data_IF_885390342954
#
_entry.id   IF_885390342954
#
_cell.length_a   1.000
_cell.length_b   1.000
_cell.length_c   1.000
_cell.angle_alpha   90.00
_cell.angle_beta   90.00
_cell.angle_gamma   90.00
#
_symmetry.space_group_name_H-M   'P 1'
#
loop_
_entity.id
_entity.type
_entity.pdbx_description
1 polymer ?
#
# COMPACT_ATOMS: atom_id res chain seq x y z
N UNK A 1 12.03 0.63 -16.11
CA UNK A 1 12.35 -0.62 -17.18
C UNK A 1 12.73 -1.54 -16.18
N UNK A 2 12.57 -2.79 -16.55
CA UNK A 2 12.57 -4.12 -15.91
C UNK A 2 13.40 -5.38 -16.55
N UNK A 3 14.77 -5.80 -15.97
CA UNK A 3 15.36 -6.80 -16.33
C UNK A 3 15.70 -6.69 -17.62
N UNK A 4 16.61 -7.05 -18.63
CA UNK A 4 17.33 -7.19 -19.48
C UNK A 4 16.57 -6.49 -20.98
N UNK A 5 15.46 -7.17 -21.07
CA UNK A 5 14.60 -6.71 -22.35
C UNK A 5 13.89 -5.35 -21.85
N UNK A 6 14.06 -4.75 -20.99
CA UNK A 6 13.53 -3.53 -20.72
C UNK A 6 12.14 -3.67 -20.44
N UNK A 7 11.57 -4.12 -20.12
CA UNK A 7 9.87 -4.35 -19.93
C UNK A 7 9.31 -3.01 -19.00
N UNK A 8 8.35 -2.52 -19.55
CA UNK A 8 7.56 -1.49 -18.93
C UNK A 8 6.91 -2.50 -18.04
N UNK A 9 6.24 -1.87 -16.65
CA UNK A 9 5.68 -2.60 -15.65
C UNK A 9 4.90 -1.16 -15.13
N UNK A 10 3.50 -1.14 -15.36
CA UNK A 10 2.47 -0.25 -14.58
C UNK A 10 1.79 -0.82 -12.58
N UNK A 11 2.65 0.24 -12.44
CA UNK A 11 2.26 -0.24 -10.78
C UNK A 11 1.29 1.27 -10.06
N UNK A 12 0.65 0.96 -9.27
CA UNK A 12 -0.12 1.57 -8.03
C UNK A 12 1.06 2.65 -8.01
N UNK A 13 0.46 3.80 -7.66
CA UNK A 13 1.40 5.09 -7.16
C UNK A 13 1.54 4.67 -5.16
N UNK A 14 0.83 4.56 -5.15
CA UNK A 14 0.37 4.30 -3.60
C UNK A 14 1.32 2.89 -3.30
N UNK A 15 1.67 1.62 -3.96
CA UNK A 15 2.87 1.26 -3.93
C UNK A 15 4.53 1.70 -3.51
N UNK A 16 4.56 2.69 -4.15
CA UNK A 16 5.63 3.49 -4.36
C UNK A 16 6.27 3.73 -2.41
N UNK A 17 5.34 3.81 -1.50
CA UNK A 17 5.69 4.29 -0.29
C UNK A 17 5.84 2.88 0.31
N UNK A 18 6.04 1.53 0.01
CA UNK A 18 6.01 -0.03 0.90
C UNK A 18 7.65 0.48 0.68
N UNK A 19 8.29 0.04 1.81
CA UNK A 19 9.74 0.04 1.99
C UNK A 19 10.35 -0.90 1.01
N UNK A 20 9.94 -2.09 0.85
CA UNK A 20 10.90 -2.95 -0.02
C UNK A 20 10.86 -2.50 -1.64
N UNK A 21 9.92 -1.61 -1.94
CA UNK A 21 9.71 -1.02 -3.38
C UNK A 21 11.07 0.24 -3.27
N UNK A 22 10.95 0.78 -2.24
CA UNK A 22 11.67 1.77 -2.07
C UNK A 22 13.17 1.90 -2.05
N UNK A 23 13.31 0.43 -1.56
CA UNK A 23 15.11 0.23 -1.28
C UNK A 23 15.46 -0.48 -2.37
N UNK A 24 14.58 -1.13 -3.17
CA UNK A 24 15.00 -1.38 -4.88
C UNK A 24 15.17 -0.21 -5.68
N UNK A 25 14.07 0.80 -5.01
CA UNK A 25 14.75 2.21 -6.09
C UNK A 25 15.49 2.81 -5.68
N UNK A 26 15.82 2.74 -4.62
CA UNK A 26 17.19 3.44 -4.13
C UNK A 26 18.66 2.91 -5.02
N UNK A 27 18.25 1.35 -4.54
CA UNK A 27 19.48 0.53 -4.67
C UNK A 27 19.45 0.70 -6.13
N UNK A 28 18.59 0.88 -6.97
CA UNK A 28 18.53 1.02 -8.56
C UNK A 28 19.03 2.37 -9.07
N UNK A 29 18.62 3.24 -8.02
CA UNK A 29 19.40 4.98 -8.13
C UNK A 29 21.17 4.84 -8.13
N UNK A 30 21.00 3.95 -7.02
CA UNK A 30 22.77 3.84 -6.92
C UNK A 30 24.02 3.77 -8.00
N UNK A 31 23.60 2.41 -8.60
CA UNK A 31 24.00 1.38 -9.50
C UNK A 31 23.72 2.34 -10.84
N UNK A 32 22.63 2.69 -11.31
CA UNK A 32 22.43 3.67 -12.79
C UNK A 32 22.26 4.96 -12.55
N UNK A 33 22.01 5.34 -11.59
CA UNK A 33 22.32 7.07 -11.38
C UNK A 33 20.73 7.42 -12.13
N UNK A 34 20.92 8.49 -11.77
CA UNK A 34 19.65 9.34 -13.01
C UNK A 34 19.88 9.53 -13.89
N UNK A 35 19.37 9.20 -14.81
CA UNK A 35 18.90 8.82 -16.25
C UNK A 35 17.86 10.05 -16.61
N UNK A 36 18.72 11.17 -17.46
CA UNK A 36 18.26 12.23 -17.91
C UNK A 36 17.00 12.15 -18.57
N UNK A 37 16.86 10.90 -19.23
CA UNK A 37 14.93 10.33 -19.52
C UNK A 37 14.00 9.83 -18.45
N UNK A 38 14.38 10.57 -17.01
CA UNK A 38 13.26 9.97 -16.25
C UNK A 38 12.65 8.64 -16.19
N UNK A 39 13.85 7.73 -17.04
CA UNK A 39 13.43 6.37 -16.37
C UNK A 39 14.47 5.44 -15.83
N UNK A 40 13.99 5.30 -14.76
CA UNK A 40 14.80 4.34 -14.16
C UNK A 40 14.80 2.86 -14.47
N UNK A 41 16.32 1.96 -14.95
CA UNK A 41 16.56 0.90 -14.81
C UNK A 41 16.62 -0.06 -13.64
N UNK A 42 15.63 -1.30 -13.56
CA UNK A 42 16.14 -1.63 -12.23
C UNK A 42 16.86 -2.90 -12.10
N UNK A 43 17.80 -3.17 -11.80
CA UNK A 43 18.41 -4.33 -11.75
C UNK A 43 18.14 -5.52 -11.14
N UNK A 44 17.18 -5.97 -11.47
CA UNK A 44 16.39 -7.19 -11.04
C UNK A 44 15.64 -7.72 -12.37
N UNK A 45 15.93 -9.31 -12.15
CA UNK A 45 14.67 -10.16 -13.48
C UNK A 45 13.45 -9.56 -13.46
N UNK A 46 12.59 -9.74 -14.38
CA UNK A 46 11.29 -9.76 -14.24
C UNK A 46 10.50 -10.38 -13.43
N UNK A 47 10.71 -11.41 -13.63
CA UNK A 47 9.69 -12.47 -12.41
C UNK A 47 9.76 -12.17 -10.98
N UNK A 48 11.21 -11.76 -10.21
CA UNK A 48 11.12 -11.08 -9.37
C UNK A 48 10.79 -10.09 -8.98
N UNK A 49 10.47 -9.14 -9.85
CA UNK A 49 10.09 -7.67 -9.50
C UNK A 49 8.39 -8.12 -10.14
N UNK A 50 7.97 -9.33 -10.59
CA UNK A 50 6.34 -9.40 -10.36
C UNK A 50 6.01 -10.01 -8.89
N UNK A 51 6.77 -10.65 -8.21
CA UNK A 51 6.78 -10.84 -7.37
C UNK A 51 6.37 -10.34 -6.28
N UNK A 52 7.43 -9.39 -5.72
CA UNK A 52 7.81 -7.99 -5.62
C UNK A 52 5.86 -7.33 -5.51
N UNK A 53 6.12 -7.08 -6.71
CA UNK A 53 4.08 -6.32 -6.79
C UNK A 53 3.21 -7.14 -6.04
N UNK A 54 3.29 -8.75 -6.60
CA UNK A 54 2.20 -9.17 -5.97
C UNK A 54 1.86 -9.52 -4.29
N UNK A 55 3.41 -9.39 -4.05
CA UNK A 55 3.44 -9.22 -2.57
C UNK A 55 2.75 -8.17 -1.89
N UNK A 56 2.78 -6.91 -2.59
CA UNK A 56 2.10 -5.46 -2.64
C UNK A 56 0.43 -5.45 -2.43
N UNK A 57 0.08 -6.23 -3.10
CA UNK A 57 -1.20 -6.24 -3.96
C UNK A 57 -1.67 -7.12 -2.29
N UNK A 58 -1.45 -8.59 -2.04
CA UNK A 58 -1.96 -8.99 -1.03
C UNK A 58 -2.00 -8.41 0.22
N UNK A 59 -0.65 -8.02 0.35
CA UNK A 59 -0.96 -6.99 1.99
C UNK A 59 -1.79 -6.23 2.48
N UNK A 60 -2.18 -5.58 1.50
CA UNK A 60 -3.28 -4.37 1.18
C UNK A 60 -4.43 -5.42 1.65
N UNK A 61 -4.83 -6.37 0.96
CA UNK A 61 -6.22 -7.12 0.86
C UNK A 61 -5.96 -7.18 2.85
N UNK A 62 -5.35 -7.20 3.18
CA UNK A 62 -5.26 -8.00 5.21
C UNK A 62 -5.12 -6.52 5.56
N UNK A 63 -4.40 -5.45 5.50
CA UNK A 63 -4.85 -4.64 6.13
C UNK A 63 -6.39 -4.09 6.29
N UNK A 64 -7.14 -4.01 5.08
CA UNK A 64 -8.15 -3.22 4.43
C UNK A 64 -9.04 -3.69 5.04
N UNK A 65 -8.87 -5.06 6.15
CA UNK A 65 -10.17 -5.90 7.54
C UNK A 65 -9.90 -5.00 8.22
N UNK A 66 -9.14 -4.15 8.52
CA UNK A 66 -9.46 -3.31 10.10
C UNK A 66 -10.13 -2.42 10.27
N UNK A 67 -11.01 -1.67 9.95
CA UNK A 67 -12.36 -0.89 9.84
C UNK A 67 -13.50 -1.26 9.30
N UNK A 68 -14.00 -2.50 9.85
CA UNK A 68 -15.30 -2.51 10.05
C UNK A 68 -15.73 -2.86 11.55
N UNK A 69 -15.77 -1.26 11.81
CA UNK A 69 -16.93 -0.88 13.33
C UNK A 69 -16.47 -1.82 14.75
N UNK A 70 -15.75 -0.96 15.53
CA UNK A 70 -16.54 -1.48 16.76
C UNK A 70 -17.92 -1.12 16.88
N UNK A 71 -18.56 -1.49 16.91
CA UNK A 71 -20.02 -1.21 17.26
C UNK A 71 -20.30 -1.96 18.54
N UNK A 72 -20.04 -0.91 20.18
CA UNK A 72 -20.29 -0.72 21.20
C UNK A 72 -21.81 -1.38 21.64
N UNK A 73 -22.30 -2.71 21.88
CA UNK A 73 -23.73 -2.73 22.11
C UNK A 73 -24.10 -2.15 23.06
N UNK A 74 -23.05 -1.37 24.28
CA UNK A 74 -24.02 -1.17 25.29
C UNK A 74 -24.17 0.30 25.13
N UNK A 75 -25.00 1.43 25.12
CA UNK A 75 -25.32 2.93 25.41
C UNK A 75 -27.17 3.18 25.22
N UNK A 76 -27.74 2.71 25.82
CA UNK A 76 -28.78 3.28 25.73
C UNK A 76 -29.90 4.09 26.66
N UNK A 77 -29.11 5.43 26.48
CA UNK A 77 -29.69 6.49 27.74
C UNK A 77 -31.33 6.80 27.19
N UNK A 78 -31.66 6.41 28.61
CA UNK A 78 -33.22 7.02 28.32
C UNK A 78 -33.62 7.81 29.14
N UNK A 79 -33.83 8.97 28.80
CA UNK A 79 -34.45 10.45 29.70
C UNK A 79 -35.29 10.27 30.27
N UNK A 80 -35.18 10.88 31.43
CA UNK A 80 -36.39 11.10 32.31
C UNK A 80 -37.23 12.24 31.97
N UNK A 81 -38.60 11.55 32.05
CA UNK A 81 -39.30 12.64 32.14
C UNK A 81 -40.50 12.46 33.14
N UNK A 82 -40.22 12.98 34.15
CA UNK A 82 -41.28 13.67 35.35
C UNK A 82 -42.63 13.13 34.82
N UNK A 83 -43.61 12.49 36.08
CA UNK A 83 -44.85 12.36 35.88
C UNK A 83 -45.04 12.28 37.93
N UNK A 84 -45.59 13.84 38.41
CA UNK A 84 -46.37 14.49 39.50
C UNK A 84 -47.13 15.58 39.30
N UNK A 85 -47.93 15.84 39.63
CA UNK A 85 -48.87 15.45 41.01
C UNK A 85 -50.29 15.55 40.61
N UNK A 86 -50.72 14.54 42.14
CA UNK A 86 -52.11 14.88 42.83
C UNK A 86 -52.11 14.56 43.78
#
# INVERSE_FOLDING_TARGET
>A
MVGKAGKRIVIRADHLNHPVLRQLLDQAYEENGWNNDGLLAIPCDEPSFRDIIHSLTVGDEISSSRTRHQRNPGVQISDGLEASPS
#
